data_IF_020835803979
#
_entry.id   IF_020835803979
#
_cell.length_a   1.000
_cell.length_b   1.000
_cell.length_c   1.000
_cell.angle_alpha   90.00
_cell.angle_beta   90.00
_cell.angle_gamma   90.00
#
_symmetry.space_group_name_H-M   'P 1'
#
loop_
_entity.id
_entity.type
_entity.pdbx_description
1 polymer ?
#
# COMPACT_ATOMS: atom_id res chain seq x y z
N UNK A 1 28.61 -8.12 -38.92
CA UNK A 1 28.42 -7.18 -38.35
C UNK A 1 26.59 -7.10 -37.75
N UNK A 2 25.53 -7.50 -38.39
CA UNK A 2 24.36 -7.76 -37.75
C UNK A 2 24.48 -8.75 -36.45
N UNK A 3 25.20 -9.85 -36.68
CA UNK A 3 24.89 -10.70 -35.87
C UNK A 3 25.48 -10.72 -34.44
N UNK A 4 26.84 -9.70 -34.28
CA UNK A 4 27.57 -8.92 -32.92
C UNK A 4 26.45 -7.72 -32.77
N UNK A 5 25.68 -6.82 -33.52
CA UNK A 5 25.08 -5.96 -33.18
C UNK A 5 23.66 -6.82 -32.37
N UNK A 6 23.28 -7.52 -32.96
CA UNK A 6 22.08 -8.39 -32.64
C UNK A 6 22.24 -9.18 -31.07
N UNK A 7 23.58 -9.77 -30.61
CA UNK A 7 24.03 -10.41 -29.19
C UNK A 7 24.27 -9.26 -28.51
N UNK A 8 24.98 -8.36 -28.93
CA UNK A 8 25.36 -6.75 -27.58
C UNK A 8 23.48 -6.39 -27.29
N UNK A 9 22.90 -6.30 -28.25
CA UNK A 9 21.34 -5.52 -28.06
C UNK A 9 20.64 -6.84 -27.11
N UNK A 10 20.93 -8.04 -27.77
CA UNK A 10 19.98 -9.20 -26.82
C UNK A 10 21.12 -9.36 -24.97
N UNK A 11 22.05 -9.23 -25.01
CA UNK A 11 22.86 -8.71 -23.85
C UNK A 11 22.63 -7.90 -23.07
N UNK A 12 22.49 -6.74 -23.50
CA UNK A 12 21.92 -5.52 -22.97
C UNK A 12 20.60 -5.28 -22.63
N UNK A 13 19.82 -6.37 -23.44
CA UNK A 13 18.48 -6.12 -22.88
C UNK A 13 18.17 -7.12 -21.99
N UNK A 14 18.68 -8.40 -21.92
CA UNK A 14 18.79 -9.31 -20.53
C UNK A 14 19.53 -8.59 -19.00
N UNK A 15 20.44 -7.90 -19.19
CA UNK A 15 20.89 -7.08 -18.22
C UNK A 15 19.74 -6.10 -17.90
N UNK A 16 19.30 -5.49 -18.24
CA UNK A 16 18.03 -4.41 -17.98
C UNK A 16 17.34 -5.16 -17.52
N UNK A 17 16.72 -6.24 -18.01
CA UNK A 17 15.86 -6.61 -17.39
C UNK A 17 16.10 -7.29 -16.28
N UNK A 18 17.27 -8.64 -15.86
CA UNK A 18 17.53 -8.64 -14.68
C UNK A 18 17.65 -7.52 -13.65
N UNK A 19 18.60 -6.49 -14.32
CA UNK A 19 18.18 -5.09 -13.41
C UNK A 19 17.46 -4.90 -13.18
N UNK A 20 16.36 -4.60 -13.48
CA UNK A 20 14.88 -4.20 -13.49
C UNK A 20 13.70 -5.08 -12.79
N UNK A 21 14.51 -6.47 -12.78
CA UNK A 21 13.62 -7.67 -11.74
C UNK A 21 14.01 -7.59 -10.09
N UNK A 22 16.00 -7.28 -10.39
CA UNK A 22 17.01 -6.85 -8.85
C UNK A 22 15.62 -6.05 -8.29
N UNK A 23 15.61 -4.54 -8.74
CA UNK A 23 14.94 -3.48 -8.32
C UNK A 23 13.67 -4.16 -7.79
N UNK A 24 12.93 -4.28 -8.35
CA UNK A 24 11.47 -5.15 -8.04
C UNK A 24 11.24 -6.24 -6.92
N UNK A 25 12.19 -6.95 -6.86
CA UNK A 25 12.40 -7.62 -5.52
C UNK A 25 13.16 -7.29 -4.55
N UNK A 26 13.65 -5.61 -4.74
CA UNK A 26 14.59 -5.20 -3.43
C UNK A 26 13.31 -4.57 -2.59
N UNK A 27 13.87 -5.53 -0.90
CA UNK A 27 12.83 -5.18 -0.30
C UNK A 27 11.26 -5.68 0.14
N UNK A 28 11.00 -6.39 -1.04
CA UNK A 28 9.89 -7.09 -1.18
C UNK A 28 9.56 -8.36 -0.10
N UNK A 29 10.76 -8.88 -0.01
CA UNK A 29 10.48 -9.99 1.13
C UNK A 29 10.21 -9.76 2.41
N UNK A 30 10.81 -8.59 2.77
CA UNK A 30 10.57 -7.75 4.32
C UNK A 30 9.17 -7.23 4.23
N UNK A 31 9.09 -6.63 3.20
CA UNK A 31 7.39 -6.19 2.78
C UNK A 31 6.48 -7.09 2.61
N UNK A 32 6.58 -8.36 2.75
CA UNK A 32 5.74 -9.55 2.67
C UNK A 32 4.87 -10.27 4.06
N UNK A 33 5.61 -9.40 5.09
CA UNK A 33 5.20 -9.68 6.80
C UNK A 33 5.90 -11.04 7.50
N UNK A 34 5.49 -10.95 8.26
CA UNK A 34 6.06 -12.46 9.37
C UNK A 34 5.88 -13.64 8.79
N UNK A 35 6.96 -14.59 8.93
CA UNK A 35 7.38 -15.86 8.19
C UNK A 35 6.16 -16.77 9.42
N UNK A 36 5.93 -17.94 9.38
CA UNK A 36 4.81 -19.08 10.00
C UNK A 36 5.55 -19.12 11.35
N UNK A 37 6.68 -19.15 11.46
CA UNK A 37 7.41 -19.29 13.02
C UNK A 37 7.11 -17.78 13.48
N UNK A 38 7.27 -16.91 13.12
CA UNK A 38 6.98 -15.54 13.71
C UNK A 38 5.26 -15.32 14.14
N UNK A 39 4.52 -15.33 13.36
CA UNK A 39 3.30 -15.61 13.32
C UNK A 39 2.31 -16.25 14.46
N UNK A 40 3.53 -17.64 14.82
CA UNK A 40 3.08 -18.99 15.71
C UNK A 40 3.65 -18.04 16.91
N UNK A 41 4.44 -17.48 17.21
CA UNK A 41 5.31 -17.18 18.56
C UNK A 41 3.94 -15.79 19.01
N UNK A 42 3.80 -15.05 18.36
CA UNK A 42 2.35 -14.30 18.57
C UNK A 42 1.15 -14.55 18.57
N UNK A 43 0.84 -15.74 18.50
CA UNK A 43 -0.47 -16.34 17.89
C UNK A 43 -1.03 -17.20 18.69
N UNK A 44 0.55 -18.16 19.19
CA UNK A 44 0.03 -19.72 20.29
C UNK A 44 -0.59 -19.45 21.28
N UNK A 45 -0.93 -18.32 21.69
CA UNK A 45 -1.90 -17.85 23.22
C UNK A 45 -3.62 -17.66 22.76
N UNK A 46 -3.61 -17.90 21.46
CA UNK A 46 -4.65 -17.10 21.06
C UNK A 46 -6.04 -17.93 21.12
N UNK A 47 -7.23 -18.26 21.11
CA UNK A 47 -7.92 -19.31 20.98
C UNK A 47 -8.90 -19.59 19.13
N UNK A 48 -8.13 -18.14 19.06
CA UNK A 48 -8.57 -18.03 17.27
C UNK A 48 -7.74 -18.63 16.47
N UNK A 49 -5.96 -18.99 17.04
CA UNK A 49 -5.56 -19.58 16.62
C UNK A 49 -5.35 -21.26 16.51
N UNK A 50 -5.57 -21.77 15.63
CA UNK A 50 -5.66 -23.34 15.67
C UNK A 50 -5.08 -23.65 14.06
N UNK A 51 -4.98 -24.96 13.75
CA UNK A 51 -4.44 -25.58 12.38
C UNK A 51 -3.59 -24.92 11.90
N UNK A 52 -2.65 -23.85 13.10
CA UNK A 52 -1.48 -23.16 11.65
C UNK A 52 -1.88 -21.72 11.17
N UNK A 53 -3.50 -21.79 11.41
CA UNK A 53 -4.07 -20.46 10.85
C UNK A 53 -4.98 -19.80 11.74
N UNK A 54 -4.95 -18.45 11.93
CA UNK A 54 -5.95 -17.87 12.27
C UNK A 54 -7.35 -17.18 11.98
N UNK A 55 -7.79 -17.41 12.66
CA UNK A 55 -9.84 -17.78 12.46
C UNK A 55 -10.38 -16.02 13.34
N UNK A 56 -11.06 -15.50 12.18
CA UNK A 56 -11.46 -13.98 12.50
C UNK A 56 -13.01 -14.99 13.18
N UNK A 57 -13.46 -13.85 13.75
CA UNK A 57 -14.71 -14.22 14.75
C UNK A 57 -15.57 -14.12 13.96
N UNK A 58 -16.08 -13.36 12.64
CA UNK A 58 -16.69 -13.44 11.89
C UNK A 58 -16.14 -13.91 10.39
N UNK A 59 -17.05 -14.35 9.81
CA UNK A 59 -16.48 -15.22 8.29
C UNK A 59 -15.77 -13.94 7.48
N UNK A 60 -15.17 -14.24 6.61
CA UNK A 60 -14.64 -12.95 5.65
C UNK A 60 -15.58 -13.29 4.50
N UNK A 61 -16.12 -12.20 3.86
CA UNK A 61 -17.07 -12.45 2.84
C UNK A 61 -16.07 -12.53 1.36
N UNK A 62 -16.22 -13.87 1.44
CA UNK A 62 -15.80 -14.22 0.38
C UNK A 62 -16.28 -13.94 -1.16
N UNK A 63 -15.92 -13.08 -1.92
CA UNK A 63 -16.06 -12.81 -3.25
C UNK A 63 -15.78 -13.94 -3.68
N UNK A 64 -17.01 -14.83 -4.20
CA UNK A 64 -16.80 -15.85 -5.24
C UNK A 64 -16.85 -15.40 -6.99
N UNK A 65 -15.54 -15.08 -7.16
CA UNK A 65 -15.44 -14.56 -8.48
C UNK A 65 -14.52 -15.74 -9.36
N UNK A 66 -15.74 -16.49 -10.50
CA UNK A 66 -15.52 -17.32 -11.37
C UNK A 66 -13.76 -17.03 -12.28
N UNK A 67 -13.94 -17.79 -13.44
CA UNK A 67 -12.63 -17.89 -14.10
C UNK A 67 -12.48 -16.71 -14.96
N UNK A 68 -14.05 -15.97 -15.78
CA UNK A 68 -14.12 -15.09 -16.67
C UNK A 68 -14.18 -13.89 -15.89
N UNK A 69 -14.84 -13.66 -14.49
CA UNK A 69 -14.77 -12.80 -14.21
C UNK A 69 -13.27 -12.05 -13.72
N UNK A 70 -12.44 -13.07 -13.10
CA UNK A 70 -11.55 -12.63 -12.48
C UNK A 70 -10.45 -12.33 -14.31
N UNK A 71 -10.77 -13.16 -14.98
CA UNK A 71 -10.15 -12.41 -15.94
C UNK A 71 -10.33 -11.34 -16.68
N UNK A 72 -11.59 -10.86 -16.65
CA UNK A 72 -12.46 -9.26 -17.21
C UNK A 72 -11.48 -8.11 -15.56
N UNK A 73 -11.51 -8.92 -14.51
CA UNK A 73 -10.80 -8.01 -13.83
C UNK A 73 -9.50 -7.53 -13.96
N UNK A 74 -8.42 -8.45 -14.63
CA UNK A 74 -7.75 -8.53 -14.38
C UNK A 74 -7.15 -7.93 -15.83
N UNK A 75 -7.55 -7.79 -16.83
CA UNK A 75 -7.76 -6.84 -18.30
C UNK A 75 -8.15 -5.92 -17.85
N UNK A 76 -9.57 -5.28 -17.25
CA UNK A 76 -9.31 -4.13 -16.87
C UNK A 76 -8.92 -3.17 -16.20
N UNK A 77 -8.32 -3.69 -15.22
CA UNK A 77 -6.54 -3.40 -14.50
C UNK A 77 -5.56 -2.93 -16.03
N UNK A 78 -5.41 -3.57 -17.01
CA UNK A 78 -4.76 -3.24 -17.86
C UNK A 78 -4.94 -2.21 -18.21
N UNK A 79 -6.14 -2.17 -19.05
CA UNK A 79 -7.39 -1.44 -20.18
C UNK A 79 -7.89 -0.08 -19.18
N UNK A 80 -8.18 0.06 -18.52
CA UNK A 80 -9.18 0.88 -17.25
C UNK A 80 -8.08 2.26 -17.64
N UNK A 81 -7.22 2.35 -17.57
CA UNK A 81 -6.11 3.07 -17.00
C UNK A 81 -6.68 4.84 -16.91
N UNK A 82 -7.57 5.14 -18.35
CA UNK A 82 -7.89 6.68 -18.82
C UNK A 82 -8.99 6.54 -17.70
N UNK A 83 -10.05 6.05 -17.42
CA UNK A 83 -11.20 5.76 -16.57
C UNK A 83 -10.81 5.97 -14.96
N UNK A 84 -9.61 5.48 -14.70
CA UNK A 84 -9.57 5.06 -13.16
C UNK A 84 -8.23 6.63 -12.61
N UNK A 85 -7.83 7.74 -13.66
CA UNK A 85 -7.46 8.60 -12.97
C UNK A 85 -7.87 9.90 -13.27
N UNK A 86 -7.68 10.93 -12.68
CA UNK A 86 -8.55 12.05 -12.60
C UNK A 86 -7.85 13.06 -13.95
N UNK A 87 -8.51 13.90 -14.74
CA UNK A 87 -8.03 14.29 -16.19
C UNK A 87 -7.19 15.66 -15.77
N UNK A 88 -6.65 16.43 -14.19
CA UNK A 88 -5.63 16.80 -14.27
C UNK A 88 -5.25 16.70 -12.71
N UNK A 89 -4.14 17.30 -11.90
CA UNK A 89 -4.00 17.63 -11.15
C UNK A 89 -4.57 17.16 -9.62
N UNK A 90 -4.51 16.61 -8.63
CA UNK A 90 -5.41 16.81 -7.71
C UNK A 90 -5.31 17.70 -7.10
N UNK A 91 -6.02 18.84 -6.27
CA UNK A 91 -5.80 20.23 -5.87
C UNK A 91 -6.02 19.57 -4.49
N UNK A 92 -4.51 20.29 -3.79
CA UNK A 92 -4.21 19.92 -2.48
C UNK A 92 -4.03 21.13 -1.90
N UNK A 93 -4.68 21.24 -0.25
CA UNK A 93 -4.61 21.83 0.67
C UNK A 93 -3.68 21.52 1.93
N UNK A 94 -2.83 22.79 2.23
CA UNK A 94 -2.08 22.10 3.84
C UNK A 94 -3.13 22.45 4.93
N UNK A 95 -2.92 20.68 5.11
CA UNK A 95 -3.87 20.42 6.85
C UNK A 95 -3.58 22.04 7.79
N UNK A 96 -4.41 22.62 8.04
CA UNK A 96 -3.97 23.47 9.50
C UNK A 96 -3.39 22.51 10.61
N UNK A 97 -2.27 22.22 11.40
CA UNK A 97 -2.14 21.36 12.39
C UNK A 97 -1.64 22.68 13.52
N UNK A 98 -2.37 23.04 14.69
CA UNK A 98 -1.69 23.93 15.31
C UNK A 98 -0.86 22.92 16.29
N UNK A 99 -0.32 23.48 17.38
CA UNK A 99 0.34 22.99 17.84
C UNK A 99 -0.63 22.13 19.23
N UNK A 100 -1.69 22.69 19.22
CA UNK A 100 -2.70 22.00 20.41
C UNK A 100 -4.22 21.56 19.28
N UNK A 101 -4.52 20.38 19.74
CA UNK A 101 -5.57 19.79 18.97
C UNK A 101 -7.01 20.37 19.03
N UNK A 102 -7.87 20.64 17.88
CA UNK A 102 -8.91 21.22 17.82
C UNK A 102 -9.87 20.25 18.43
N UNK A 103 -10.95 20.77 19.09
CA UNK A 103 -12.30 20.27 19.87
C UNK A 103 -12.39 18.26 18.72
N UNK A 104 -12.55 19.08 17.54
CA UNK A 104 -13.35 18.20 16.43
C UNK A 104 -13.01 18.43 14.82
N UNK A 105 -11.90 17.90 14.75
CA UNK A 105 -11.29 17.92 13.32
C UNK A 105 -10.84 16.90 12.64
N UNK A 106 -11.10 16.91 11.20
CA UNK A 106 -10.50 15.70 10.19
C UNK A 106 -10.09 16.01 8.92
N UNK A 107 -8.33 16.29 9.17
CA UNK A 107 -7.72 16.07 7.78
C UNK A 107 -7.84 14.91 7.35
N UNK A 108 -8.07 15.18 5.94
CA UNK A 108 -7.71 14.07 4.71
C UNK A 108 -6.64 14.21 4.20
N UNK A 109 -5.65 12.82 4.54
CA UNK A 109 -4.61 12.57 3.87
C UNK A 109 -4.08 12.11 2.20
N UNK A 110 -5.36 11.63 1.91
CA UNK A 110 -5.37 10.69 0.82
C UNK A 110 -5.82 9.27 1.37
N UNK A 111 -6.07 8.30 -0.08
CA UNK A 111 -6.73 7.38 0.71
C UNK A 111 -7.51 6.83 1.77
N UNK A 112 -7.22 5.81 2.92
CA UNK A 112 -8.04 6.03 4.21
C UNK A 112 -7.21 6.74 4.85
N UNK A 113 -6.22 7.36 4.59
CA UNK A 113 -5.34 8.04 5.67
C UNK A 113 -6.25 9.66 6.56
N UNK A 114 -6.19 9.37 7.54
CA UNK A 114 -7.34 10.93 7.81
C UNK A 114 -6.20 11.04 9.14
N UNK A 115 -6.11 12.31 9.69
CA UNK A 115 -5.97 12.63 11.23
C UNK A 115 -6.41 13.50 11.28
N UNK A 116 -7.29 12.66 12.84
CA UNK A 116 -8.46 12.93 13.14
C UNK A 116 -8.21 13.81 14.48
N UNK A 117 -8.63 15.01 15.00
CA UNK A 117 -8.41 15.82 16.01
C UNK A 117 -9.90 15.47 17.03
N UNK A 118 -9.98 15.01 18.07
CA UNK A 118 -10.90 14.46 19.36
C UNK A 118 -10.97 14.35 20.25
N UNK A 119 -11.06 15.72 21.10
CA UNK A 119 -11.19 15.77 22.64
C UNK A 119 -9.93 16.18 23.07
N UNK A 120 -8.90 16.81 22.44
CA UNK A 120 -7.78 16.86 22.57
C UNK A 120 -6.78 15.47 22.07
N UNK A 121 -6.95 14.94 21.61
CA UNK A 121 -6.37 13.87 21.17
C UNK A 121 -6.14 13.87 19.29
N UNK A 122 -5.31 13.22 19.22
CA UNK A 122 -4.67 12.90 17.51
C UNK A 122 -4.91 11.97 17.37
N UNK A 123 -5.45 11.41 16.53
CA UNK A 123 -5.79 9.72 15.71
C UNK A 123 -5.25 9.56 14.36
N UNK A 124 -4.24 9.07 13.98
CA UNK A 124 -4.24 8.99 12.58
C UNK A 124 -4.39 7.57 12.26
N UNK A 125 -5.33 7.27 11.41
CA UNK A 125 -5.91 6.40 10.54
C UNK A 125 -4.99 5.37 9.23
N UNK A 126 -5.29 4.42 9.03
CA UNK A 126 -4.08 3.93 8.09
C UNK A 126 -3.19 4.51 7.18
N UNK A 127 -2.13 4.92 7.59
CA UNK A 127 -1.12 6.39 7.40
C UNK A 127 -0.20 5.33 6.42
N UNK A 128 -0.52 6.13 4.82
CA UNK A 128 0.26 5.49 3.71
C UNK A 128 0.82 6.86 3.27
N UNK A 129 2.40 7.16 3.45
CA UNK A 129 3.04 7.99 3.11
C UNK A 129 3.93 7.63 1.89
N UNK A 130 4.19 6.26 1.14
CA UNK A 130 4.97 5.45 0.52
C UNK A 130 4.21 5.92 -0.84
N UNK A 131 5.45 5.95 -2.03
CA UNK A 131 4.43 6.31 -3.10
C UNK A 131 3.64 4.96 -3.77
N UNK A 132 4.16 4.32 -3.48
CA UNK A 132 3.18 2.78 -4.27
C UNK A 132 2.33 1.73 -3.01
N UNK A 133 1.48 1.58 -3.09
CA UNK A 133 0.78 0.63 -2.20
C UNK A 133 1.37 -0.78 -2.70
N UNK A 134 2.34 -1.16 -2.38
CA UNK A 134 3.40 -2.37 -2.96
C UNK A 134 3.98 -2.83 -1.82
N UNK A 135 4.47 -4.41 -1.91
CA UNK A 135 5.86 -5.11 -1.67
C UNK A 135 6.77 -4.47 -2.09
N UNK A 136 6.44 -3.81 -3.56
CA UNK A 136 7.67 -3.43 -3.90
C UNK A 136 7.91 -2.12 -4.32
N UNK A 137 8.94 -1.44 -4.20
CA UNK A 137 9.40 -0.06 -4.67
C UNK A 137 9.01 0.32 -6.17
N UNK A 138 9.00 -0.52 -7.05
CA UNK A 138 8.93 -0.08 -8.60
C UNK A 138 7.37 -0.67 -9.45
N UNK A 139 6.95 -1.84 -8.70
CA UNK A 139 5.69 -2.26 -9.18
C UNK A 139 4.68 -2.62 -8.17
N UNK A 140 3.23 -2.05 -8.64
CA UNK A 140 2.13 -1.93 -8.19
C UNK A 140 1.20 -0.59 -8.22
N UNK A 141 0.11 -0.50 -7.08
CA UNK A 141 -0.23 0.91 -7.42
C UNK A 141 0.54 1.95 -7.27
N UNK A 142 0.20 3.60 -7.40
CA UNK A 142 1.04 4.49 -7.34
C UNK A 142 -0.32 5.33 -6.89
N UNK A 143 0.08 6.68 -5.60
CA UNK A 143 -0.67 7.57 -5.68
C UNK A 143 -0.90 8.50 -6.63
N UNK A 144 -1.85 9.58 -6.82
CA UNK A 144 -2.62 9.74 -7.50
C UNK A 144 -1.81 11.18 -7.14
N UNK A 145 -1.49 11.59 -6.10
CA UNK A 145 -1.00 13.49 -5.44
C UNK A 145 -0.08 12.75 -4.70
N UNK A 146 0.96 13.67 -4.22
CA UNK A 146 1.58 13.82 -3.14
C UNK A 146 1.01 14.26 -1.48
N UNK A 147 1.43 13.69 -0.76
CA UNK A 147 1.28 13.52 0.57
C UNK A 147 1.02 14.85 1.24
N UNK A 148 -0.25 15.27 1.35
CA UNK A 148 -0.76 16.72 2.02
C UNK A 148 -0.05 17.31 2.96
N UNK A 149 0.71 16.13 3.46
CA UNK A 149 1.57 16.52 4.68
C UNK A 149 2.92 15.83 5.13
N UNK A 150 3.97 15.99 4.85
CA UNK A 150 4.92 15.48 4.88
C UNK A 150 5.40 14.43 6.82
N UNK A 151 5.92 13.60 6.59
CA UNK A 151 5.70 13.05 8.07
C UNK A 151 6.20 12.97 9.28
N UNK A 152 7.84 13.82 8.31
CA UNK A 152 8.66 14.77 9.12
C UNK A 152 7.70 16.14 9.91
N UNK A 153 6.73 16.42 9.23
CA UNK A 153 5.88 17.53 9.63
C UNK A 153 4.58 17.51 10.64
N UNK A 154 4.62 16.11 10.72
CA UNK A 154 2.95 15.73 11.39
C UNK A 154 3.30 16.07 13.12
N UNK A 155 2.10 15.94 13.79
CA UNK A 155 2.19 16.48 15.04
C UNK A 155 2.64 15.36 15.96
N UNK A 156 2.94 15.26 16.98
CA UNK A 156 2.70 13.98 18.22
C UNK A 156 1.31 13.71 17.80
N UNK A 157 1.24 12.49 18.00
CA UNK A 157 -0.03 11.06 17.74
C UNK A 157 -0.12 10.86 19.00
N UNK A 158 -1.38 10.49 19.59
CA UNK A 158 -1.80 9.65 20.76
C UNK A 158 -1.76 8.64 20.34
N UNK A 159 -2.56 8.55 19.16
CA UNK A 159 -2.85 6.85 18.77
C UNK A 159 -2.42 6.65 16.72
N UNK A 160 -2.11 5.58 16.70
CA UNK A 160 -2.57 5.26 15.19
C UNK A 160 -3.39 4.18 14.89
N UNK A 161 -4.33 4.17 14.38
CA UNK A 161 -5.35 3.34 14.30
C UNK A 161 -5.53 2.34 13.03
N UNK A 162 -4.83 0.59 12.84
CA UNK A 162 -4.87 -0.06 11.47
C UNK A 162 -6.00 -0.47 11.38
N UNK A 163 -6.53 -0.38 10.14
CA UNK A 163 -8.10 -1.34 9.96
C UNK A 163 -7.73 -2.74 9.61
N UNK A 164 -6.62 -3.20 8.64
CA UNK A 164 -6.21 -4.47 7.91
C UNK A 164 -5.29 -4.47 7.75
N UNK A 165 -4.54 -5.24 7.20
CA UNK A 165 -2.95 -5.16 6.77
C UNK A 165 -2.78 -5.62 5.06
N UNK A 166 -3.65 -4.99 4.95
CA UNK A 166 -3.41 -4.68 3.16
C UNK A 166 -2.34 -3.01 2.88
N UNK A 167 -1.79 -3.03 1.51
CA UNK A 167 -0.76 -2.48 1.35
C UNK A 167 -0.86 -1.03 1.07
N UNK A 168 -2.53 -0.73 1.07
CA UNK A 168 -3.39 0.75 0.75
C UNK A 168 -4.05 1.08 2.23
#
# INVERSE_FOLDING_TARGET
MLRTALRLAAGTGSLAAGGWVLRALNDAPASLGAGPGAIRTAADGSPNYRDGVFHNLEPASALKLDAEENRLILFDMISSRSASRPGGAVPLAAPPVDARPEPLAVNWLGHSTTLLEIDGYRVLTDPVWSNRCSPSRTVGPQRLHPVPLPLETLPELDAVVISHDHYD
#
